data_IF_676737970345
#
_entry.id   IF_676737970345
#
_cell.length_a   1.000
_cell.length_b   1.000
_cell.length_c   1.000
_cell.angle_alpha   90.00
_cell.angle_beta   90.00
_cell.angle_gamma   90.00
#
_symmetry.space_group_name_H-M   'P 1'
#
loop_
_entity.id
_entity.type
_entity.pdbx_description
1 polymer ?
#
# COMPACT_ATOMS: atom_id res chain seq x y z
N UNK A 1 -65.22 21.03 26.13
CA UNK A 1 -64.09 20.78 25.63
C UNK A 1 -63.63 19.81 26.45
N UNK A 2 -63.02 18.31 26.24
CA UNK A 2 -62.20 17.54 26.96
C UNK A 2 -60.99 17.66 26.09
N UNK A 3 -59.51 18.55 27.35
CA UNK A 3 -58.11 18.81 26.78
C UNK A 3 -57.72 17.09 27.23
N UNK A 4 -57.09 16.43 25.83
CA UNK A 4 -56.59 15.35 25.49
C UNK A 4 -54.83 15.81 25.50
N UNK A 5 -54.32 15.45 27.17
CA UNK A 5 -53.12 15.40 27.25
C UNK A 5 -52.04 13.92 26.48
N UNK A 6 -51.19 14.69 25.74
CA UNK A 6 -49.97 14.18 25.28
C UNK A 6 -48.77 13.64 26.27
N UNK A 7 -48.94 12.26 26.28
CA UNK A 7 -47.68 11.42 27.32
C UNK A 7 -46.76 11.58 26.28
N UNK A 8 -45.30 12.31 26.30
CA UNK A 8 -44.14 12.62 25.79
C UNK A 8 -43.09 11.16 26.13
N UNK A 9 -42.93 10.50 25.34
CA UNK A 9 -42.20 9.26 25.30
C UNK A 9 -40.84 9.17 25.27
N UNK A 10 -40.19 8.70 26.55
CA UNK A 10 -38.78 9.34 26.44
C UNK A 10 -37.59 8.57 25.31
N UNK A 11 -36.90 9.35 25.02
CA UNK A 11 -36.20 9.25 23.96
C UNK A 11 -35.28 8.37 24.75
N UNK A 12 -34.72 7.13 24.14
CA UNK A 12 -33.96 6.39 24.31
C UNK A 12 -32.35 7.25 23.87
N UNK A 13 -31.02 7.19 24.43
CA UNK A 13 -29.78 7.65 23.86
C UNK A 13 -29.43 6.58 23.09
N UNK A 14 -29.37 7.15 21.94
CA UNK A 14 -28.10 6.56 21.06
C UNK A 14 -27.24 7.09 20.92
N UNK A 15 -26.61 5.63 21.61
CA UNK A 15 -24.98 5.24 21.96
C UNK A 15 -24.40 5.48 20.14
N UNK A 16 -24.15 7.05 20.24
CA UNK A 16 -23.17 6.81 18.58
C UNK A 16 -21.93 5.99 18.93
N UNK A 17 -21.94 4.45 18.08
CA UNK A 17 -20.53 4.26 18.30
C UNK A 17 -19.53 5.42 17.40
N UNK A 18 -18.90 6.10 18.30
CA UNK A 18 -17.57 6.74 17.01
C UNK A 18 -16.63 5.75 16.25
N UNK A 19 -16.63 5.97 14.95
CA UNK A 19 -15.76 5.46 14.16
C UNK A 19 -14.67 5.43 14.92
N UNK A 20 -13.67 4.45 14.79
CA UNK A 20 -12.77 4.25 14.98
C UNK A 20 -11.97 5.48 14.28
N UNK A 21 -10.87 6.04 15.09
CA UNK A 21 -10.19 7.16 14.37
C UNK A 21 -9.42 6.27 13.52
N UNK A 22 -8.83 6.63 12.22
CA UNK A 22 -8.04 5.94 11.39
C UNK A 22 -6.64 6.52 12.67
N UNK A 23 -5.68 5.74 12.82
CA UNK A 23 -4.70 5.79 13.18
C UNK A 23 -3.28 6.50 12.46
N UNK A 24 -2.64 7.39 13.47
CA UNK A 24 -1.70 8.27 12.21
C UNK A 24 -0.11 7.92 12.77
N UNK A 25 0.16 6.86 11.81
CA UNK A 25 1.84 5.90 12.32
C UNK A 25 2.70 6.94 11.79
N UNK A 26 4.00 7.23 12.67
CA UNK A 26 5.23 7.81 12.61
C UNK A 26 5.92 7.52 11.10
N UNK A 27 5.58 5.94 11.05
CA UNK A 27 6.31 5.91 9.42
C UNK A 27 5.25 4.22 9.14
N UNK A 28 5.22 4.88 7.68
CA UNK A 28 4.87 3.60 6.89
C UNK A 28 5.68 3.14 5.87
N UNK A 29 5.88 1.54 5.86
CA UNK A 29 6.53 0.89 5.00
C UNK A 29 5.79 0.48 4.20
N UNK A 30 5.48 0.42 2.60
CA UNK A 30 4.80 -0.12 1.40
C UNK A 30 5.29 -1.18 0.76
N UNK A 31 5.06 -2.13 0.55
CA UNK A 31 5.71 -3.32 0.07
C UNK A 31 4.94 -3.74 -1.27
N UNK A 32 5.41 -3.67 -2.25
CA UNK A 32 4.45 -4.19 -3.74
C UNK A 32 5.16 -4.99 -4.17
N UNK A 33 4.95 -6.35 -4.58
CA UNK A 33 5.02 -7.52 -4.41
C UNK A 33 4.29 -7.29 -6.28
N UNK A 34 4.45 -8.72 -7.30
CA UNK A 34 3.81 -8.54 -8.23
C UNK A 34 3.54 -10.23 -8.88
N UNK A 35 2.45 -9.84 -9.73
CA UNK A 35 1.84 -10.98 -10.50
C UNK A 35 1.32 -12.26 -10.19
N UNK A 36 0.54 -12.39 -8.79
CA UNK A 36 0.16 -13.36 -7.76
C UNK A 36 -1.64 -12.73 -7.34
N UNK A 37 -2.35 -13.76 -7.43
CA UNK A 37 -3.30 -13.77 -7.21
C UNK A 37 -3.74 -14.08 -5.51
N UNK A 38 -4.42 -14.05 -4.62
CA UNK A 38 -4.26 -13.40 -3.11
C UNK A 38 -4.86 -15.72 -2.66
N UNK A 39 -5.53 -16.32 -3.31
CA UNK A 39 -5.40 -17.42 -3.19
C UNK A 39 -3.94 -18.30 -3.68
N UNK A 40 -3.43 -17.54 -4.15
CA UNK A 40 -2.13 -18.40 -4.70
C UNK A 40 -1.27 -17.75 -3.77
N UNK A 41 -1.29 -17.03 -2.53
CA UNK A 41 -0.25 -16.50 -1.60
C UNK A 41 -1.08 -16.63 -0.41
N UNK A 42 -1.33 -16.23 0.11
CA UNK A 42 -2.10 -16.23 1.37
C UNK A 42 -2.45 -18.37 1.95
N UNK A 43 -1.58 -18.69 2.89
CA UNK A 43 -1.99 -20.60 3.36
C UNK A 43 -0.93 -21.11 2.49
N UNK A 44 -0.03 -20.86 1.25
CA UNK A 44 0.84 -21.06 0.69
C UNK A 44 2.44 -21.75 1.43
N UNK A 45 2.70 -22.52 1.24
CA UNK A 45 3.70 -23.10 1.85
C UNK A 45 4.89 -22.32 1.47
N UNK A 46 5.22 -21.74 0.16
CA UNK A 46 6.23 -20.95 -0.17
C UNK A 46 6.08 -19.92 -0.21
N UNK A 47 5.05 -19.35 0.82
CA UNK A 47 4.99 -18.08 1.40
C UNK A 47 4.37 -17.59 3.10
N UNK A 48 5.63 -18.51 3.75
CA UNK A 48 5.25 -18.81 5.18
C UNK A 48 5.41 -16.96 5.86
N UNK A 49 6.20 -16.27 5.27
CA UNK A 49 6.42 -14.78 5.83
C UNK A 49 5.31 -14.20 5.59
N UNK A 50 4.77 -14.13 4.14
CA UNK A 50 3.45 -13.17 3.92
C UNK A 50 2.22 -13.63 4.85
N UNK A 51 2.31 -15.15 4.63
CA UNK A 51 1.10 -15.75 5.43
C UNK A 51 1.04 -15.58 7.41
N UNK A 52 2.22 -15.65 7.39
CA UNK A 52 2.36 -15.65 8.91
C UNK A 52 2.16 -13.86 8.79
N UNK A 53 2.45 -12.99 8.35
CA UNK A 53 1.73 -11.39 8.20
C UNK A 53 0.22 -11.18 8.17
N UNK A 54 -0.20 -12.05 7.38
CA UNK A 54 -2.07 -12.57 7.01
C UNK A 54 -2.63 -12.77 8.55
N UNK A 55 -2.04 -13.59 9.39
CA UNK A 55 -2.42 -14.58 10.28
C UNK A 55 -2.54 -13.71 11.55
N UNK A 56 -1.62 -12.71 11.65
CA UNK A 56 -1.53 -11.85 12.76
C UNK A 56 -1.38 -10.03 12.63
N UNK A 57 -2.20 -9.79 11.15
CA UNK A 57 -2.32 -8.76 11.04
C UNK A 57 -3.52 -8.48 10.40
N UNK A 58 -4.23 -7.37 9.42
CA UNK A 58 -5.64 -7.24 8.84
C UNK A 58 -5.09 -7.98 7.14
N UNK A 59 -5.84 -8.72 7.13
CA UNK A 59 -5.29 -9.61 5.87
C UNK A 59 -6.93 -9.24 5.06
N UNK A 60 -6.90 -8.77 3.95
CA UNK A 60 -8.13 -7.87 2.99
C UNK A 60 -7.97 -8.85 2.25
N UNK A 61 -9.22 -9.99 2.17
CA UNK A 61 -9.23 -10.96 1.60
C UNK A 61 -10.29 -10.55 0.41
N UNK A 62 -10.77 -8.97 -0.06
CA UNK A 62 -11.40 -8.76 -1.12
C UNK A 62 -10.41 -7.75 -1.81
N UNK A 63 -9.24 -7.48 -2.01
CA UNK A 63 -8.40 -6.80 -2.04
C UNK A 63 -8.20 -7.04 -4.06
N UNK A 64 -8.72 -5.84 -4.76
CA UNK A 64 -8.34 -6.02 -6.57
C UNK A 64 -7.74 -5.08 -6.91
N UNK A 65 -7.04 -5.37 -7.83
CA UNK A 65 -5.76 -4.53 -8.80
C UNK A 65 -6.72 -4.19 -9.45
N UNK A 66 -6.11 -2.51 -10.33
CA UNK A 66 -7.24 -2.13 -11.67
C UNK A 66 -7.15 -2.59 -12.62
N UNK A 67 -6.14 -2.87 -13.02
CA UNK A 67 -5.72 -3.20 -14.79
C UNK A 67 -4.57 -4.65 -14.50
N UNK A 68 -4.40 -4.79 -15.83
CA UNK A 68 -3.12 -5.16 -16.38
C UNK A 68 -2.84 -4.48 -17.90
N UNK A 69 -1.30 -4.01 -17.73
CA UNK A 69 -0.27 -4.86 -17.02
C UNK A 69 0.00 -4.12 -15.89
N UNK A 70 1.13 -4.24 -14.56
CA UNK A 70 1.96 -4.09 -14.05
C UNK A 70 1.83 -2.52 -13.40
N UNK A 71 2.38 -1.76 -14.53
CA UNK A 71 2.69 -0.04 -14.20
C UNK A 71 1.58 0.86 -14.07
N UNK A 72 0.22 0.64 -14.81
CA UNK A 72 -0.79 0.88 -14.04
C UNK A 72 -1.46 1.20 -12.68
N UNK A 73 -1.42 0.21 -12.08
CA UNK A 73 -1.37 -0.78 -10.58
C UNK A 73 -0.91 0.22 -9.49
N UNK A 74 0.96 0.58 -9.98
CA UNK A 74 1.63 1.11 -9.15
C UNK A 74 1.71 3.01 -9.23
N UNK A 75 0.97 3.37 -10.35
CA UNK A 75 0.05 5.04 -10.46
C UNK A 75 -0.87 4.71 -10.01
N UNK A 76 -1.56 3.88 -9.83
CA UNK A 76 -2.90 3.93 -9.17
C UNK A 76 -2.88 4.11 -7.99
N UNK A 77 -2.19 3.27 -6.87
CA UNK A 77 -1.69 3.17 -5.95
C UNK A 77 -0.87 4.62 -5.09
N UNK A 78 0.11 5.07 -5.84
CA UNK A 78 0.40 6.29 -5.57
C UNK A 78 0.11 7.70 -5.64
N UNK A 79 -1.01 6.95 -7.24
CA UNK A 79 -1.17 8.48 -7.14
C UNK A 79 -3.12 8.60 -7.58
N UNK A 80 -3.36 7.90 -7.28
CA UNK A 80 -4.82 7.05 -7.61
C UNK A 80 -5.24 7.82 -9.03
N UNK A 81 -4.54 7.51 -10.06
CA UNK A 81 -4.86 7.44 -11.63
C UNK A 81 -3.90 6.54 -12.32
N UNK A 82 -4.80 5.73 -13.75
CA UNK A 82 -3.51 5.41 -14.39
C UNK A 82 -3.16 5.97 -15.61
N UNK A 83 -3.40 7.20 -15.50
CA UNK A 83 -2.71 8.38 -16.65
C UNK A 83 -3.12 7.67 -18.25
N UNK A 84 -3.77 6.70 -18.24
CA UNK A 84 -4.60 5.71 -19.34
C UNK A 84 -3.40 4.69 -20.01
N UNK A 85 -2.30 4.84 -19.07
CA UNK A 85 -1.18 3.68 -19.42
C UNK A 85 -1.92 2.50 -19.85
N UNK A 86 -1.85 1.30 -20.80
CA UNK A 86 -2.32 0.09 -21.10
C UNK A 86 -0.72 -0.57 -21.35
N UNK A 87 0.26 -0.11 -21.32
CA UNK A 87 1.02 -0.89 -21.50
C UNK A 87 2.47 -0.51 -20.87
N UNK A 88 3.26 -1.04 -20.81
CA UNK A 88 4.85 -1.10 -19.72
C UNK A 88 5.55 -0.20 -20.78
N UNK A 89 5.35 0.99 -20.18
CA UNK A 89 6.36 1.92 -21.11
C UNK A 89 7.76 2.68 -19.71
N UNK A 90 8.72 3.07 -20.56
CA UNK A 90 9.71 3.79 -19.78
C UNK A 90 10.22 4.74 -20.28
N UNK A 91 10.21 6.18 -20.17
CA UNK A 91 9.72 6.65 -19.27
C UNK A 91 7.86 7.04 -19.46
N UNK A 92 7.22 6.97 -18.72
CA UNK A 92 5.67 7.44 -18.04
C UNK A 92 6.37 8.94 -17.66
N UNK A 93 5.45 9.82 -18.31
CA UNK A 93 5.88 10.87 -17.47
C UNK A 93 4.12 11.97 -17.18
N UNK A 94 4.12 11.75 -16.26
CA UNK A 94 2.63 12.46 -15.33
C UNK A 94 2.79 13.70 -15.07
N UNK A 95 4.25 14.32 -15.20
CA UNK A 95 4.05 15.90 -14.86
C UNK A 95 4.27 16.29 -13.55
N UNK A 96 3.24 17.33 -13.23
CA UNK A 96 3.32 17.79 -11.75
C UNK A 96 1.65 17.33 -11.28
N UNK A 97 1.31 16.01 -11.70
CA UNK A 97 0.17 15.45 -10.99
C UNK A 97 -0.48 15.41 -10.01
N UNK A 98 -1.27 15.64 -8.94
CA UNK A 98 -1.25 15.49 -7.85
C UNK A 98 -0.95 14.06 -7.04
N UNK A 99 0.20 13.61 -6.33
CA UNK A 99 0.53 12.05 -5.97
C UNK A 99 0.55 11.95 -4.01
N UNK A 100 0.75 11.02 -3.95
CA UNK A 100 1.13 11.09 -2.22
C UNK A 100 2.48 11.54 -2.37
N UNK A 101 3.20 10.74 -2.78
CA UNK A 101 4.43 11.66 -2.21
C UNK A 101 4.68 13.18 -2.44
N UNK A 102 4.05 13.70 -3.14
CA UNK A 102 3.87 15.35 -3.18
C UNK A 102 3.03 15.94 -2.35
N UNK A 103 2.20 15.27 -2.04
CA UNK A 103 0.84 16.14 -0.94
C UNK A 103 1.67 15.42 0.78
N UNK A 104 2.27 14.22 1.10
CA UNK A 104 3.06 14.38 1.96
C UNK A 104 4.11 15.58 2.25
N UNK A 105 5.06 15.70 0.97
CA UNK A 105 6.00 16.82 1.02
C UNK A 105 5.14 18.21 1.43
N UNK A 106 4.15 18.88 0.73
CA UNK A 106 3.52 19.88 0.94
C UNK A 106 2.72 20.43 2.24
N UNK A 107 2.42 18.90 2.58
CA UNK A 107 2.01 18.99 4.39
C UNK A 107 3.04 19.14 5.35
N UNK A 108 4.66 18.99 5.06
CA UNK A 108 5.56 19.11 5.81
C UNK A 108 5.44 17.52 6.25
N UNK A 109 5.10 16.51 5.75
CA UNK A 109 5.86 15.11 6.10
C UNK A 109 6.64 14.89 5.16
N UNK A 110 7.77 13.54 5.07
CA UNK A 110 8.46 12.80 4.24
C UNK A 110 8.64 11.75 3.73
N UNK A 111 8.96 11.83 2.35
CA UNK A 111 8.60 10.72 1.65
C UNK A 111 10.25 9.97 0.84
N UNK A 112 10.23 9.02 1.08
CA UNK A 112 11.47 7.95 0.13
C UNK A 112 10.79 6.84 -0.50
N UNK A 113 11.21 6.52 -1.77
CA UNK A 113 11.04 5.02 -2.18
C UNK A 113 12.49 4.41 -2.36
N UNK A 114 12.37 2.82 -1.86
CA UNK A 114 13.48 2.26 -1.76
C UNK A 114 13.48 1.09 -3.02
N UNK A 115 14.30 1.21 -3.55
CA UNK A 115 13.94 0.47 -4.92
C UNK A 115 15.36 -0.67 -4.90
N UNK A 116 15.31 -2.21 -5.17
CA UNK A 116 16.26 -2.91 -5.30
C UNK A 116 17.02 -2.85 -6.54
N UNK A 117 17.97 -2.88 -6.53
CA UNK A 117 19.23 -2.68 -7.90
C UNK A 117 19.04 -1.82 -8.63
N UNK A 118 18.18 -0.13 -8.24
CA UNK A 118 18.64 0.93 -8.63
C UNK A 118 19.96 1.53 -8.15
N UNK A 119 20.57 1.81 -9.17
CA UNK A 119 22.13 2.18 -9.65
C UNK A 119 22.46 3.52 -9.02
N UNK A 120 21.91 4.25 -8.33
CA UNK A 120 22.29 5.28 -7.65
C UNK A 120 20.99 6.63 -7.21
N UNK A 121 20.73 6.95 -6.30
CA UNK A 121 19.91 7.91 -5.88
C UNK A 121 19.61 8.98 -7.02
N UNK A 122 18.02 9.13 -7.55
CA UNK A 122 17.42 9.38 -8.38
C UNK A 122 17.85 8.95 -9.99
N UNK A 123 18.37 7.85 -10.11
CA UNK A 123 18.52 7.54 -11.36
C UNK A 123 17.60 7.23 -12.11
N UNK A 124 18.03 7.89 -13.41
CA UNK A 124 16.35 7.76 -14.88
C UNK A 124 16.16 6.45 -15.25
N UNK A 125 17.36 5.43 -14.97
CA UNK A 125 17.50 4.13 -15.94
C UNK A 125 16.09 3.44 -15.97
N UNK A 126 15.90 3.08 -17.03
CA UNK A 126 14.40 1.98 -17.29
C UNK A 126 14.60 0.76 -16.78
N UNK A 127 15.73 0.10 -16.35
CA UNK A 127 16.47 -0.99 -16.25
C UNK A 127 17.96 -0.74 -15.45
N UNK A 128 18.11 -1.87 -14.77
CA UNK A 128 19.80 -2.16 -14.20
C UNK A 128 19.58 -3.54 -14.20
N UNK A 129 20.36 -4.89 -14.59
CA UNK A 129 20.07 -6.03 -14.05
C UNK A 129 19.15 -6.70 -13.82
N UNK A 130 18.21 -6.85 -12.54
CA UNK A 130 16.87 -6.73 -12.47
C UNK A 130 15.78 -5.61 -11.96
N UNK A 131 16.39 -4.68 -11.75
CA UNK A 131 15.65 -3.06 -11.54
C UNK A 131 14.92 -2.49 -12.53
N UNK A 132 13.96 -3.11 -12.57
CA UNK A 132 12.90 -2.14 -13.60
C UNK A 132 12.39 -0.76 -12.75
N UNK A 133 12.21 0.26 -13.73
CA UNK A 133 11.77 1.72 -13.06
C UNK A 133 10.45 1.69 -13.13
N UNK A 134 9.47 0.90 -14.33
CA UNK A 134 8.03 0.76 -14.77
C UNK A 134 7.16 0.41 -13.30
N UNK A 135 8.31 0.29 -12.35
CA UNK A 135 7.45 -0.37 -10.37
C UNK A 135 7.65 0.68 -9.80
N UNK A 136 8.19 1.98 -10.33
CA UNK A 136 9.19 3.03 -9.22
C UNK A 136 7.73 4.26 -9.67
N UNK A 137 6.51 4.31 -9.13
CA UNK A 137 5.79 5.34 -9.67
C UNK A 137 6.18 6.65 -9.40
N UNK A 138 6.75 6.86 -8.39
CA UNK A 138 7.22 8.23 -8.17
C UNK A 138 8.51 8.93 -8.94
N UNK A 139 8.87 8.32 -9.45
CA UNK A 139 10.17 8.29 -10.53
C UNK A 139 9.09 9.29 -11.62
N UNK A 140 7.65 8.65 -11.87
CA UNK A 140 7.24 9.66 -13.32
C UNK A 140 6.66 10.81 -12.68
N UNK A 141 6.64 11.29 -11.80
CA UNK A 141 6.38 12.81 -11.56
C UNK A 141 7.29 14.18 -11.22
N UNK A 142 7.32 14.88 -11.82
CA UNK A 142 8.46 15.96 -11.53
C UNK A 142 8.38 17.05 -10.21
N UNK A 143 7.12 16.65 -9.26
CA UNK A 143 7.14 17.30 -8.18
C UNK A 143 7.59 16.20 -7.10
N UNK A 144 7.76 14.78 -7.36
CA UNK A 144 8.49 14.43 -6.34
C UNK A 144 10.02 14.64 -6.81
N UNK A 145 11.06 15.20 -5.26
CA UNK A 145 12.36 15.13 -5.82
C UNK A 145 13.13 13.84 -5.91
N UNK A 146 13.60 14.08 -6.95
CA UNK A 146 14.76 12.58 -7.55
C UNK A 146 15.50 11.68 -6.33
N UNK A 147 15.97 13.07 -5.04
CA UNK A 147 16.73 12.45 -4.21
C UNK A 147 16.08 11.44 -3.25
N UNK A 148 14.64 11.88 -3.37
CA UNK A 148 13.94 10.41 -2.74
C UNK A 148 13.44 9.17 -3.13
N UNK A 149 14.25 9.04 -4.43
CA UNK A 149 14.07 7.67 -5.04
C UNK A 149 15.53 6.82 -4.55
N UNK A 150 15.24 6.27 -3.64
CA UNK A 150 16.69 6.09 -3.02
C UNK A 150 17.45 4.22 -3.19
N UNK A 151 18.39 3.56 -3.80
CA UNK A 151 18.65 2.22 -3.70
C UNK A 151 18.44 1.55 -2.59
N UNK A 152 17.61 0.53 -2.70
CA UNK A 152 17.18 -0.28 -1.19
C UNK A 152 18.38 -0.48 -0.62
N UNK A 153 19.41 -0.55 -0.56
CA UNK A 153 20.75 -0.45 0.38
C UNK A 153 21.08 0.75 0.88
N UNK A 154 20.08 1.71 1.42
CA UNK A 154 19.78 3.06 1.59
C UNK A 154 18.77 2.79 2.82
N UNK A 155 18.31 1.54 2.73
CA UNK A 155 16.96 1.09 3.69
C UNK A 155 17.24 1.36 5.37
N UNK A 156 16.92 1.95 5.81
CA UNK A 156 18.09 1.98 7.15
C UNK A 156 17.48 0.40 8.46
N UNK A 157 18.20 0.03 7.58
CA UNK A 157 18.30 -1.93 8.49
C UNK A 157 18.52 -1.88 10.14
N UNK A 158 17.82 -1.91 10.32
CA UNK A 158 18.20 -1.83 12.50
C UNK A 158 17.99 -0.55 12.81
N UNK A 159 17.54 0.67 12.03
CA UNK A 159 17.37 1.89 12.40
C UNK A 159 16.37 2.62 12.11
N UNK A 160 15.07 1.95 12.37
CA UNK A 160 13.89 2.48 11.68
C UNK A 160 12.92 3.70 11.94
N UNK A 161 13.75 3.98 13.40
CA UNK A 161 13.38 5.69 13.97
C UNK A 161 13.98 6.73 12.85
N UNK A 162 14.52 6.47 11.91
CA UNK A 162 14.91 7.15 10.90
C UNK A 162 14.51 7.40 9.59
N UNK A 163 13.20 6.20 9.51
CA UNK A 163 12.50 6.24 8.23
C UNK A 163 11.66 7.23 7.69
N UNK A 164 11.41 7.94 6.60
CA UNK A 164 10.14 8.55 6.40
C UNK A 164 9.21 8.17 6.73
N UNK A 165 7.94 9.47 6.56
CA UNK A 165 6.42 9.08 6.98
C UNK A 165 6.19 8.40 6.67
N UNK A 166 6.18 8.12 5.13
CA UNK A 166 6.03 7.28 3.87
C UNK A 166 7.00 6.71 3.71
N UNK A 167 7.28 5.24 3.18
CA UNK A 167 8.29 4.62 2.24
C UNK A 167 7.64 3.73 1.54
N UNK A 168 8.01 3.60 0.66
CA UNK A 168 8.05 2.40 -0.78
C UNK A 168 9.04 1.70 -0.43
N UNK A 169 8.93 0.15 -0.60
CA UNK A 169 9.59 -0.53 -1.03
C UNK A 169 9.39 -1.33 -2.49
N UNK A 170 10.60 -1.24 -3.20
CA UNK A 170 9.78 -2.03 -4.54
C UNK A 170 11.28 -3.13 -4.57
N UNK A 171 10.79 -4.69 -4.47
CA UNK A 171 12.15 -5.82 -4.83
C UNK A 171 12.33 -5.62 -6.38
N UNK A 172 13.57 -6.32 -7.04
CA UNK A 172 13.21 -6.71 -8.11
C UNK A 172 12.80 -7.52 -8.74
N UNK A 173 12.71 -7.80 -10.18
CA UNK A 173 12.12 -8.50 -10.42
C UNK A 173 12.53 -10.58 -10.21
N UNK A 174 13.30 -10.77 -9.78
CA UNK A 174 13.69 -11.68 -9.01
C UNK A 174 13.26 -11.96 -7.64
N UNK A 175 12.93 -11.07 -6.75
CA UNK A 175 12.24 -10.90 -5.19
C UNK A 175 11.12 -10.50 -5.19
N UNK A 176 10.38 -10.06 -6.38
CA UNK A 176 8.98 -8.89 -6.38
C UNK A 176 7.79 -10.51 -6.76
N UNK A 177 8.43 -11.68 -7.29
CA UNK A 177 7.60 -12.92 -8.44
C UNK A 177 7.41 -12.42 -9.09
N UNK A 178 7.75 -11.10 -10.23
CA UNK A 178 7.56 -11.73 -11.04
C UNK A 178 8.60 -12.18 -12.28
N UNK A 179 9.65 -12.56 -12.28
CA UNK A 179 10.95 -13.82 -12.78
C UNK A 179 10.95 -14.86 -11.72
N UNK A 180 11.21 -14.30 -10.47
CA UNK A 180 11.17 -15.23 -9.35
C UNK A 180 10.23 -16.51 -8.66
N UNK A 181 10.67 -17.37 -8.27
CA UNK A 181 9.56 -17.94 -7.36
C UNK A 181 8.97 -16.84 -5.81
N UNK A 182 7.99 -17.80 -5.75
CA UNK A 182 7.07 -17.45 -4.57
C UNK A 182 8.35 -17.64 -3.52
N UNK A 183 8.74 -18.48 -3.13
CA UNK A 183 9.83 -18.97 -1.79
C UNK A 183 11.05 -17.89 -2.11
N UNK A 184 11.39 -17.73 -2.99
CA UNK A 184 12.82 -16.45 -3.10
C UNK A 184 12.12 -15.46 -2.84
N UNK A 185 11.02 -14.83 -3.26
CA UNK A 185 10.47 -13.81 -2.77
C UNK A 185 9.83 -13.62 -1.08
N UNK A 186 9.16 -14.39 -0.97
CA UNK A 186 9.11 -14.65 0.63
C UNK A 186 10.27 -14.63 1.53
N UNK A 187 11.13 -15.27 1.00
CA UNK A 187 11.95 -15.40 1.84
C UNK A 187 13.00 -13.91 2.04
N UNK A 188 13.07 -13.59 0.71
CA UNK A 188 13.68 -11.82 0.72
C UNK A 188 12.92 -10.62 1.66
N UNK A 189 11.80 -10.76 1.22
CA UNK A 189 10.61 -10.45 1.92
C UNK A 189 11.19 -10.67 3.94
N UNK A 190 11.52 -12.22 4.12
CA UNK A 190 11.64 -12.25 5.34
C UNK A 190 12.55 -11.39 5.90
N UNK A 191 14.07 -11.60 5.08
CA UNK A 191 15.01 -11.22 5.21
C UNK A 191 15.26 -9.93 5.45
N UNK A 192 14.78 -9.13 5.02
CA UNK A 192 14.75 -7.72 4.86
C UNK A 192 13.99 -6.75 5.35
N UNK A 193 12.65 -7.33 5.63
CA UNK A 193 11.64 -6.44 6.05
C UNK A 193 11.28 -7.09 7.56
N UNK A 194 11.29 -8.28 8.00
CA UNK A 194 10.75 -8.98 9.39
C UNK A 194 11.74 -8.11 10.66
N UNK A 195 12.48 -7.54 10.25
CA UNK A 195 13.05 -6.74 11.50
C UNK A 195 12.06 -5.32 11.60
N UNK A 196 11.89 -4.95 10.68
CA UNK A 196 10.64 -3.19 10.33
C UNK A 196 9.30 -4.32 10.83
N UNK A 197 9.15 -4.60 10.37
CA UNK A 197 7.66 -5.92 11.09
C UNK A 197 7.61 -5.69 12.52
N UNK A 198 8.18 -6.34 12.76
CA UNK A 198 8.32 -6.69 14.25
C UNK A 198 8.57 -5.15 15.09
N UNK A 199 9.18 -4.61 14.87
CA UNK A 199 9.87 -3.41 15.06
C UNK A 199 8.43 -2.44 15.26
N UNK A 200 7.78 -2.15 13.88
CA UNK A 200 6.38 -1.43 13.83
C UNK A 200 5.60 -1.49 14.65
N UNK A 201 5.36 -3.24 15.24
CA UNK A 201 4.46 -3.17 16.58
C UNK A 201 4.71 -2.41 17.45
N UNK A 202 5.57 -1.93 18.31
CA UNK A 202 5.77 -1.38 19.09
C UNK A 202 6.33 -0.16 18.97
N UNK A 203 6.01 0.77 18.11
CA UNK A 203 6.58 1.79 17.64
C UNK A 203 5.65 2.71 16.72
N UNK A 204 4.41 2.68 17.34
CA UNK A 204 3.29 3.18 16.34
C UNK A 204 3.52 3.44 14.62
N UNK A 205 4.21 2.24 13.99
CA UNK A 205 4.37 1.98 12.55
C UNK A 205 3.51 1.07 11.99
N UNK A 206 3.91 1.23 10.44
CA UNK A 206 2.72 0.05 9.88
C UNK A 206 3.65 -0.64 8.90
N UNK A 207 3.91 -1.31 8.89
CA UNK A 207 3.80 -2.65 7.21
C UNK A 207 2.86 -2.47 6.40
N UNK A 208 2.94 -2.35 4.93
CA UNK A 208 1.68 -3.07 4.18
C UNK A 208 2.53 -3.82 3.00
N UNK A 209 2.47 -5.09 3.01
CA UNK A 209 2.32 -5.66 1.81
C UNK A 209 1.02 -6.16 0.81
N UNK A 210 1.64 -5.12 -0.41
CA UNK A 210 0.37 -5.35 -1.10
C UNK A 210 0.85 -6.04 -2.85
N UNK A 211 0.41 -6.36 -3.30
CA UNK A 211 0.48 -6.91 -4.75
C UNK A 211 -0.06 -5.71 -6.35
N UNK A 212 1.21 -6.12 -7.28
CA UNK A 212 0.34 -4.82 -8.31
C UNK A 212 -1.12 -5.54 -9.48
N UNK A 213 -1.01 -6.57 -9.43
CA UNK A 213 -1.69 -7.54 -10.03
C UNK A 213 -1.71 -9.14 -9.89
N UNK A 214 -2.73 -9.98 -10.66
CA UNK A 214 -2.61 -11.28 -10.12
C UNK A 214 -1.98 -12.12 -11.36
N UNK A 215 -1.55 -13.50 -11.74
CA UNK A 215 -1.04 -14.07 -12.45
C UNK A 215 -1.72 -14.15 -13.96
N UNK A 216 -3.32 -13.71 -14.15
CA UNK A 216 -4.15 -14.07 -14.84
C UNK A 216 -5.10 -12.92 -15.16
N UNK A 217 -4.69 -12.35 -16.71
CA UNK A 217 -4.97 -12.13 -17.50
C UNK A 217 -6.47 -12.43 -18.47
N UNK A 218 -6.91 -13.36 -17.70
CA UNK A 218 -8.33 -13.82 -18.31
C UNK A 218 -8.95 -13.56 -16.97
N UNK A 219 -9.91 -12.50 -17.36
CA UNK A 219 -10.96 -11.24 -16.36
C UNK A 219 -12.34 -12.48 -16.12
N UNK A 220 -12.17 -13.63 -15.46
CA UNK A 220 -13.18 -14.97 -15.33
C UNK A 220 -12.55 -15.71 -14.17
N UNK A 221 -11.61 -16.15 -13.70
CA UNK A 221 -10.58 -16.78 -12.65
C UNK A 221 -10.74 -16.43 -11.67
N UNK A 222 -10.14 -15.07 -11.31
CA UNK A 222 -9.49 -14.50 -10.29
C UNK A 222 -10.10 -12.40 -9.70
N UNK A 223 -10.67 -12.52 -11.17
CA UNK A 223 -11.06 -10.97 -11.09
C UNK A 223 -9.65 -9.81 -10.74
N UNK A 224 -8.90 -10.15 -10.75
CA UNK A 224 -7.25 -9.00 -10.85
C UNK A 224 -7.62 -9.26 -8.82
N UNK A 225 -7.93 -10.27 -8.23
CA UNK A 225 -7.79 -10.39 -6.74
C UNK A 225 -6.31 -10.47 -6.06
N UNK A 226 -5.76 -9.74 -5.17
CA UNK A 226 -4.65 -9.34 -5.30
C UNK A 226 -4.25 -9.91 -3.76
N UNK A 227 -3.25 -9.84 -2.99
CA UNK A 227 -2.90 -10.17 -1.27
C UNK A 227 -3.23 -8.69 -0.75
N UNK A 228 -3.58 -8.38 0.10
CA UNK A 228 -3.31 -7.01 0.58
C UNK A 228 -2.94 -7.05 1.78
N UNK A 229 -1.83 -7.50 3.28
CA UNK A 229 -1.88 -7.41 3.89
C UNK A 229 -1.34 -6.19 4.75
N UNK A 230 -1.93 -5.34 6.09
CA UNK A 230 -1.52 -4.49 6.83
C UNK A 230 -1.23 -5.14 8.99
N UNK A 231 0.23 -4.59 8.73
CA UNK A 231 0.47 -5.38 9.67
C UNK A 231 1.81 -4.43 10.70
N UNK A 232 1.25 -3.92 12.15
CA UNK A 232 2.17 -2.85 12.53
C UNK A 232 1.03 -2.50 13.74
N UNK A 233 1.43 -1.55 14.39
CA UNK A 233 1.15 -0.78 15.94
C UNK A 233 -0.53 -0.39 15.28
N UNK A 234 -1.65 -1.01 16.23
CA UNK A 234 -3.18 -0.68 15.90
C UNK A 234 -3.85 -1.03 15.16
N UNK A 235 -3.09 -1.83 14.57
CA UNK A 235 -3.76 -3.24 13.61
C UNK A 235 -4.16 -4.35 14.26
N UNK A 236 -5.67 -4.36 14.39
CA UNK A 236 -6.24 -5.50 14.98
C UNK A 236 -6.28 -6.87 13.55
N UNK A 237 -5.68 -7.64 14.12
CA UNK A 237 -5.42 -9.13 13.70
C UNK A 237 -7.06 -9.40 13.19
N UNK A 238 -7.31 -9.66 11.89
CA UNK A 238 -8.08 -10.23 11.08
C UNK A 238 -8.58 -11.25 9.80
N UNK A 239 -9.44 -11.40 9.52
CA UNK A 239 -9.83 -11.36 7.86
C UNK A 239 -11.09 -10.08 7.36
N UNK A 240 -10.84 -9.28 6.63
CA UNK A 240 -11.82 -8.64 6.30
C UNK A 240 -12.04 -8.37 4.58
N UNK A 241 -13.70 -8.68 4.85
CA UNK A 241 -14.29 -9.19 3.27
C UNK A 241 -14.77 -7.77 2.35
N UNK A 242 -14.18 -6.56 3.39
CA UNK A 242 -15.02 -5.24 2.57
C UNK A 242 -13.90 -5.44 1.25
N UNK A 243 -14.73 -4.72 0.09
CA UNK A 243 -14.10 -5.12 -1.05
C UNK A 243 -13.11 -3.38 -1.29
N UNK A 244 -11.93 -3.68 -1.29
CA UNK A 244 -10.78 -2.11 -1.84
C UNK A 244 -10.39 -2.63 -2.84
N UNK A 245 -9.58 -2.06 -3.40
CA UNK A 245 -8.92 -1.91 -4.48
C UNK A 245 -7.66 -0.94 -4.19
N UNK A 246 -6.63 -0.56 -5.25
CA UNK A 246 -5.33 0.39 -4.75
C UNK A 246 -5.64 1.82 -4.63
N UNK A 247 -6.98 2.43 -4.82
CA UNK A 247 -7.19 3.17 -4.40
C UNK A 247 -7.99 3.90 -2.99
N UNK A 248 -8.66 2.43 -2.70
CA UNK A 248 -9.12 2.51 -1.04
C UNK A 248 -7.20 2.66 -0.09
N UNK A 249 -6.83 2.16 -0.63
CA UNK A 249 -5.23 2.35 0.54
C UNK A 249 -4.54 3.53 0.16
N UNK A 250 -4.97 3.89 -1.29
CA UNK A 250 -4.30 5.55 -1.17
C UNK A 250 -5.21 6.26 -0.48
N UNK A 251 -6.79 6.38 -0.57
CA UNK A 251 -7.28 7.37 0.27
C UNK A 251 -7.22 6.82 1.61
N UNK A 252 -6.82 5.60 2.43
CA UNK A 252 -6.29 5.77 3.66
C UNK A 252 -5.03 6.29 4.28
N UNK A 253 -4.31 6.35 3.37
CA UNK A 253 -3.08 6.87 3.29
C UNK A 253 -2.80 8.46 3.35
N UNK A 254 -3.77 8.90 2.16
CA UNK A 254 -4.25 10.69 2.12
C UNK A 254 -5.41 11.17 3.88
N UNK A 255 -6.15 10.10 4.69
CA UNK A 255 -6.61 10.08 5.11
C UNK A 255 -6.12 9.99 6.94
N UNK A 256 -5.38 9.28 7.04
CA UNK A 256 -3.91 9.07 8.39
C UNK A 256 -3.55 10.60 7.72
N UNK A 257 -2.59 11.68 7.31
CA UNK A 257 -2.34 12.99 7.23
C UNK A 257 -3.10 13.59 6.91
N UNK A 258 -3.99 13.47 6.75
CA UNK A 258 -5.13 14.60 6.39
C UNK A 258 -4.70 15.12 5.19
N UNK A 259 -4.00 14.54 4.34
CA UNK A 259 -3.68 15.28 2.53
C UNK A 259 -5.32 15.20 1.98
N UNK A 260 -5.29 16.08 0.64
CA UNK A 260 -6.12 15.78 -0.02
C UNK A 260 -6.26 14.55 -0.77
N UNK A 261 -7.70 13.98 -1.21
CA UNK A 261 -7.48 12.69 -1.83
C UNK A 261 -7.08 12.92 -3.25
N UNK A 262 -6.28 12.47 -4.06
CA UNK A 262 -5.99 12.32 -5.43
C UNK A 262 -6.56 11.37 -6.38
N UNK A 263 -6.94 11.97 -7.78
CA UNK A 263 -7.29 11.57 -8.17
C UNK A 263 -8.66 10.26 -7.82
N UNK A 264 -8.73 8.87 -8.26
CA UNK A 264 -9.97 7.97 -8.31
C UNK A 264 -9.83 8.03 -6.74
N UNK A 265 -8.85 8.08 -5.48
CA UNK A 265 -8.91 7.93 -4.17
C UNK A 265 -9.71 8.37 -3.61
N UNK A 266 -9.94 10.02 -4.22
CA UNK A 266 -10.90 10.58 -3.88
C UNK A 266 -12.79 10.10 -3.26
N UNK A 267 -12.95 9.01 -4.41
CA UNK A 267 -13.99 8.60 -4.75
C UNK A 267 -13.91 7.11 -3.89
N UNK A 268 -12.95 6.84 -2.92
CA UNK A 268 -12.39 5.68 -2.46
C UNK A 268 -12.66 6.08 -1.03
N UNK A 269 -13.66 4.80 -0.28
CA UNK A 269 -13.79 4.63 1.18
C UNK A 269 -12.14 4.59 1.71
N UNK A 270 -11.95 5.15 3.17
CA UNK A 270 -10.95 4.57 3.48
C UNK A 270 -10.79 3.10 4.13
N UNK A 271 -10.01 2.32 4.56
CA UNK A 271 -10.33 0.94 5.39
C UNK A 271 -10.01 1.63 7.19
N UNK A 272 -11.37 1.79 7.60
CA UNK A 272 -11.59 1.84 8.98
C UNK A 272 -11.69 1.39 10.25
N UNK A 273 -12.37 -0.10 9.65
CA UNK A 273 -12.68 -1.09 10.58
C UNK A 273 -11.06 -1.76 11.08
N UNK A 274 -10.23 -2.35 10.49
CA UNK A 274 -8.53 -2.88 11.22
C UNK A 274 -7.89 -1.75 11.99
N UNK A 275 -8.63 -1.03 12.80
CA UNK A 275 -7.81 -0.58 13.49
C UNK A 275 -8.34 -0.17 15.26
N UNK A 276 -7.71 -0.57 15.99
CA UNK A 276 -8.17 -0.80 17.28
C UNK A 276 -6.85 -1.13 18.51
#
# INVERSE_FOLDING_TARGET
>A
MAAVALAASPLTPRTSLAAAAIPQPSHIVIVVEENRSESGIIGNKSAPFITALAASGANMTQSFAETHPSEPNYLALFAGNTFGVTKDLCPVNAGAAPNLGSELLAAGYTFAGYAEGLPSPGSPVCSAGKYARKHVPWANFTNVPAASSLPFSAFPMGNYASLPTVSFVIPNNDNNMHDGSIAQADAWLNRQLSGYANWALANNSLLIVTFDEDDNSNVGASRNQIPTVFYGAHVRPGNYAEQINHYNVLATLEQMYGLPKTGYAAGAAPITDIWG
#
